data_IF_167705613498
#
_entry.id   IF_167705613498
#
_cell.length_a   1.000
_cell.length_b   1.000
_cell.length_c   1.000
_cell.angle_alpha   90.00
_cell.angle_beta   90.00
_cell.angle_gamma   90.00
#
_symmetry.space_group_name_H-M   'P 1'
#
loop_
_entity.id
_entity.type
_entity.pdbx_description
1 polymer ?
#
# COMPACT_ATOMS: atom_id res chain seq x y z
N UNK A 1 1.02 -10.50 11.11
CA UNK A 1 -0.04 -9.93 10.42
C UNK A 1 -1.08 -9.12 11.44
N UNK A 2 -1.37 -9.36 12.75
CA UNK A 2 -2.41 -9.38 13.37
C UNK A 2 -1.97 -7.93 13.96
N UNK A 3 -0.75 -7.54 15.12
CA UNK A 3 0.36 -6.59 15.40
C UNK A 3 0.27 -5.21 14.59
N UNK A 4 0.51 -6.16 12.91
CA UNK A 4 0.62 -4.76 12.11
C UNK A 4 -0.88 -4.08 11.73
N UNK A 5 -1.78 -4.90 11.81
CA UNK A 5 -3.27 -4.52 10.93
C UNK A 5 -3.69 -3.82 12.46
N UNK A 6 -3.60 -4.52 13.91
CA UNK A 6 -3.77 -3.79 14.92
C UNK A 6 -3.36 -2.58 14.88
N UNK A 7 -1.82 -1.87 14.55
CA UNK A 7 -1.50 -0.67 14.57
C UNK A 7 -2.03 0.17 13.39
N UNK A 8 -2.33 -0.30 12.35
CA UNK A 8 -3.12 0.31 11.35
C UNK A 8 -4.18 0.99 12.08
N UNK A 9 -4.45 0.52 12.76
CA UNK A 9 -6.46 0.63 13.29
C UNK A 9 -6.46 1.85 14.18
N UNK A 10 -5.50 1.38 14.58
CA UNK A 10 -4.98 2.42 16.20
C UNK A 10 -4.25 3.94 15.41
N UNK A 11 -3.55 3.90 14.32
CA UNK A 11 -2.91 5.14 13.79
C UNK A 11 -4.22 5.81 13.32
N UNK A 12 -5.37 4.95 12.68
CA UNK A 12 -6.44 5.77 12.04
C UNK A 12 -7.40 6.64 12.98
N UNK A 13 -7.69 6.08 14.27
CA UNK A 13 -8.65 6.19 15.26
C UNK A 13 -7.97 7.51 15.68
N UNK A 14 -6.59 7.86 16.00
CA UNK A 14 -5.32 8.56 16.12
C UNK A 14 -6.03 9.84 15.61
N UNK A 15 -5.41 9.55 14.06
CA UNK A 15 -5.75 10.91 12.88
C UNK A 15 -6.86 11.10 13.22
N UNK A 16 -7.78 10.64 13.08
CA UNK A 16 -9.29 11.06 13.06
C UNK A 16 -9.71 11.70 14.34
N UNK A 17 -9.16 11.07 15.43
CA UNK A 17 -9.25 12.02 16.54
C UNK A 17 -8.38 13.79 16.63
N UNK A 18 -7.35 13.32 15.96
CA UNK A 18 -6.54 14.47 15.74
C UNK A 18 -7.33 15.85 15.03
N UNK A 19 -7.82 15.25 13.66
CA UNK A 19 -9.05 15.47 12.75
C UNK A 19 -9.62 16.71 13.60
N UNK A 20 -10.64 15.72 14.90
CA UNK A 20 -11.66 16.50 15.07
C UNK A 20 -11.30 17.72 15.93
N UNK A 21 -9.93 17.61 16.60
CA UNK A 21 -9.45 18.68 17.41
C UNK A 21 -8.71 19.68 16.55
N UNK A 22 -8.68 19.65 15.17
CA UNK A 22 -8.26 21.26 14.68
C UNK A 22 -6.28 20.67 14.91
N UNK A 23 -5.88 20.16 15.55
CA UNK A 23 -4.79 19.96 15.81
C UNK A 23 -3.45 19.02 14.51
N UNK A 24 -3.82 19.30 13.73
CA UNK A 24 -2.75 18.53 12.50
C UNK A 24 -2.01 20.02 11.80
N UNK A 25 -0.54 19.91 12.49
CA UNK A 25 0.22 20.46 11.60
C UNK A 25 0.37 20.25 10.31
N UNK A 26 1.30 21.14 9.14
CA UNK A 26 1.20 20.47 8.00
C UNK A 26 2.46 19.54 8.03
N UNK A 27 3.37 19.74 8.55
CA UNK A 27 4.55 18.83 8.85
C UNK A 27 4.31 17.55 9.75
N UNK A 28 3.14 17.49 10.24
CA UNK A 28 2.94 16.27 10.74
C UNK A 28 1.99 15.19 9.83
N UNK A 29 1.89 15.88 9.03
CA UNK A 29 0.46 15.12 7.46
C UNK A 29 1.56 14.24 6.71
N UNK A 30 2.80 15.59 6.41
CA UNK A 30 4.17 15.61 5.81
C UNK A 30 5.27 14.10 6.28
N UNK A 31 5.06 14.22 7.69
CA UNK A 31 6.24 13.22 8.52
C UNK A 31 5.26 12.01 8.49
N UNK A 32 3.82 12.23 8.63
CA UNK A 32 3.00 10.82 8.95
C UNK A 32 3.06 10.04 7.49
N UNK A 33 3.32 10.47 6.49
CA UNK A 33 3.01 10.45 5.27
C UNK A 33 4.09 9.38 4.44
N UNK A 34 5.72 9.91 5.13
CA UNK A 34 6.96 9.52 5.07
C UNK A 34 6.93 7.50 5.76
N UNK A 35 6.83 8.04 7.26
CA UNK A 35 6.50 7.08 8.09
C UNK A 35 5.93 5.80 7.62
N UNK A 36 4.73 6.17 6.89
CA UNK A 36 3.70 5.23 6.25
C UNK A 36 4.55 4.33 4.87
N UNK A 37 5.35 5.07 4.19
CA UNK A 37 5.75 4.81 3.09
C UNK A 37 7.06 3.50 3.86
N UNK A 38 8.11 3.93 5.16
CA UNK A 38 9.17 3.17 5.31
C UNK A 38 8.21 1.85 5.91
N UNK A 39 7.19 2.21 6.60
CA UNK A 39 6.32 0.63 7.06
C UNK A 39 5.74 0.06 5.89
N UNK A 40 5.32 0.54 5.01
CA UNK A 40 5.07 -0.42 4.17
C UNK A 40 6.39 -1.77 3.43
N UNK A 41 7.42 -0.35 2.84
CA UNK A 41 8.53 -0.94 2.83
C UNK A 41 9.04 -2.12 3.45
N UNK A 42 8.99 -1.95 5.14
CA UNK A 42 9.47 -2.79 6.27
C UNK A 42 8.78 -4.49 6.26
N UNK A 43 7.23 -3.91 5.62
CA UNK A 43 6.45 -5.12 6.10
C UNK A 43 6.45 -6.12 4.67
N UNK A 44 6.30 -4.96 3.40
CA UNK A 44 6.53 -6.08 2.06
C UNK A 44 7.96 -6.72 2.08
N UNK A 45 9.03 -5.99 2.49
CA UNK A 45 10.69 -6.54 2.86
C UNK A 45 10.58 -7.73 3.53
N UNK A 46 9.72 -7.95 4.91
CA UNK A 46 9.74 -8.77 5.91
C UNK A 46 8.94 -10.21 4.96
N UNK A 47 7.95 -9.39 4.36
CA UNK A 47 7.45 -10.54 4.18
C UNK A 47 8.16 -11.36 3.04
N UNK A 48 8.80 -10.77 1.90
CA UNK A 48 9.30 -11.06 1.22
C UNK A 48 10.84 -11.93 1.29
N UNK A 49 11.44 -11.23 2.07
CA UNK A 49 12.38 -12.19 3.39
C UNK A 49 11.74 -13.53 4.05
N UNK A 50 10.69 -13.17 4.74
CA UNK A 50 9.70 -14.72 4.95
C UNK A 50 9.83 -15.86 3.81
N UNK A 51 9.27 -15.25 2.59
CA UNK A 51 8.84 -16.66 1.94
C UNK A 51 10.12 -16.74 1.32
N UNK A 52 11.35 -16.56 1.14
CA UNK A 52 12.32 -16.85 0.68
C UNK A 52 13.30 -17.44 1.29
N UNK A 53 13.14 -17.52 2.92
CA UNK A 53 13.46 -18.62 4.08
C UNK A 53 12.37 -19.97 4.36
N UNK A 54 11.13 -19.69 3.78
CA UNK A 54 10.27 -20.55 4.29
C UNK A 54 9.23 -21.46 3.37
N UNK A 55 9.42 -20.61 1.98
CA UNK A 55 8.34 -21.10 0.94
C UNK A 55 9.16 -21.50 -0.17
N UNK A 56 9.57 -22.95 0.16
CA UNK A 56 10.58 -23.46 -1.03
C UNK A 56 10.15 -23.78 -2.57
N UNK A 57 8.87 -24.06 -2.03
CA UNK A 57 7.66 -24.25 -3.52
C UNK A 57 7.78 -23.19 -4.22
N UNK A 58 8.33 -21.78 -4.50
CA UNK A 58 8.54 -20.98 -5.28
C UNK A 58 10.41 -20.48 -5.71
N UNK A 59 10.89 -20.51 -7.07
CA UNK A 59 12.26 -20.08 -7.09
C UNK A 59 12.27 -18.32 -6.47
N UNK A 60 13.26 -18.41 -5.92
CA UNK A 60 14.07 -16.93 -5.07
C UNK A 60 13.47 -15.97 -5.85
N UNK A 61 14.37 -16.29 -7.63
CA UNK A 61 13.80 -15.21 -8.54
C UNK A 61 12.65 -14.96 -8.61
N UNK A 62 11.62 -15.62 -8.89
CA UNK A 62 9.89 -15.72 -8.75
C UNK A 62 9.60 -14.71 -7.17
N UNK A 63 10.14 -14.73 -6.11
CA UNK A 63 9.75 -14.25 -5.13
C UNK A 63 10.25 -13.14 -4.93
N UNK A 64 11.48 -13.00 -5.31
CA UNK A 64 12.22 -11.40 -5.35
C UNK A 64 11.54 -10.52 -6.32
N UNK A 65 11.07 -11.21 -7.38
CA UNK A 65 10.23 -10.16 -8.78
C UNK A 65 9.07 -9.82 -8.03
N UNK A 66 8.55 -10.55 -7.17
CA UNK A 66 7.07 -10.59 -6.74
C UNK A 66 7.01 -9.23 -5.55
N UNK A 67 7.97 -9.83 -4.59
CA UNK A 67 8.25 -8.13 -3.43
C UNK A 67 9.02 -6.81 -3.99
N UNK A 68 9.28 -7.09 -5.52
CA UNK A 68 9.70 -5.69 -5.83
C UNK A 68 8.38 -5.28 -6.59
N UNK A 69 7.97 -5.88 -7.85
CA UNK A 69 6.70 -5.40 -8.04
C UNK A 69 5.50 -5.02 -7.19
N UNK A 70 5.40 -5.45 -5.98
CA UNK A 70 4.34 -5.59 -4.70
C UNK A 70 5.20 -3.86 -3.98
N UNK A 71 6.25 -4.31 -3.82
CA UNK A 71 6.63 -2.87 -3.34
C UNK A 71 6.59 -1.13 -4.34
N UNK A 72 7.26 -1.69 -5.45
CA UNK A 72 6.71 -0.76 -6.50
C UNK A 72 5.51 -0.52 -6.38
N UNK A 73 4.51 -1.14 -7.04
CA UNK A 73 3.01 -0.59 -7.19
C UNK A 73 2.71 -0.20 -5.67
N UNK A 74 2.96 -0.33 -4.71
CA UNK A 74 2.51 0.10 -3.38
C UNK A 74 2.77 1.79 -3.58
N UNK A 75 4.44 2.35 -3.90
CA UNK A 75 4.67 3.30 -3.77
C UNK A 75 4.33 4.17 -4.92
N UNK A 76 3.88 3.69 -5.99
CA UNK A 76 3.00 4.29 -7.16
C UNK A 76 1.98 4.49 -7.24
N UNK A 77 1.34 3.53 -6.15
CA UNK A 77 -0.33 4.15 -5.90
C UNK A 77 -0.56 5.49 -4.80
N UNK A 78 0.54 5.45 -3.86
CA UNK A 78 0.74 6.62 -2.95
C UNK A 78 1.27 7.90 -3.77
N UNK A 79 1.99 7.25 -4.58
CA UNK A 79 2.51 8.89 -5.58
C UNK A 79 2.07 9.19 -6.85
N UNK A 80 0.88 8.52 -7.35
CA UNK A 80 0.01 8.75 -8.59
C UNK A 80 -1.27 9.70 -7.56
N UNK A 81 -1.39 9.27 -6.02
CA UNK A 81 -2.37 9.98 -5.71
C UNK A 81 -2.03 11.51 -5.53
N UNK A 82 -0.94 11.44 -4.61
CA UNK A 82 -0.42 12.83 -3.91
C UNK A 82 -0.67 13.80 -5.66
N UNK A 83 0.66 13.25 -6.73
CA UNK A 83 0.62 13.63 -7.75
C UNK A 83 -0.59 14.54 -8.63
N UNK A 84 -2.14 13.31 -8.21
CA UNK A 84 -3.16 14.00 -9.26
C UNK A 84 -3.81 14.77 -8.17
N UNK A 85 -3.55 14.67 -6.69
CA UNK A 85 -4.34 15.84 -6.01
C UNK A 85 -3.76 17.71 -6.44
N UNK A 86 -2.22 17.51 -6.24
CA UNK A 86 -1.30 18.32 -6.80
C UNK A 86 -1.69 19.23 -8.48
N UNK A 87 -1.72 17.78 -9.15
CA UNK A 87 -1.83 18.81 -10.55
C UNK A 87 -3.59 18.29 -11.17
N UNK A 88 -3.99 17.91 -10.62
CA UNK A 88 -5.88 18.25 -11.12
C UNK A 88 -6.26 18.63 -10.10
N UNK A 89 -5.97 18.79 -9.03
CA UNK A 89 -6.85 19.53 -7.68
C UNK A 89 -7.89 18.48 -7.33
N UNK A 90 -7.36 17.20 -7.69
CA UNK A 90 -9.11 16.14 -7.42
C UNK A 90 -7.99 14.85 -6.98
N UNK A 91 -8.67 14.21 -6.33
CA UNK A 91 -8.30 12.80 -6.07
C UNK A 91 -8.79 11.42 -6.74
N UNK A 92 -8.69 10.71 -7.46
CA UNK A 92 -9.13 9.29 -7.74
C UNK A 92 -10.48 9.25 -7.48
N UNK A 93 -11.69 9.26 -8.08
CA UNK A 93 -12.92 8.92 -7.32
C UNK A 93 -13.10 7.51 -7.67
N UNK A 94 -13.67 6.23 -6.54
CA UNK A 94 -14.61 5.17 -6.71
C UNK A 94 -13.83 4.03 -5.88
N UNK A 95 -14.70 2.86 -5.79
CA UNK A 95 -14.12 2.02 -5.11
C UNK A 95 -12.94 1.31 -6.15
N UNK A 96 -12.07 1.68 -6.93
CA UNK A 96 -11.30 1.23 -7.56
C UNK A 96 -9.81 1.94 -6.53
N UNK A 97 -10.07 3.02 -6.37
CA UNK A 97 -9.41 3.98 -5.53
C UNK A 97 -9.17 3.63 -3.91
N UNK A 98 -10.24 3.01 -3.26
CA UNK A 98 -10.43 2.69 -1.65
C UNK A 98 -9.65 1.18 -2.00
N UNK A 99 -10.37 0.45 -3.15
CA UNK A 99 -9.45 -1.13 -2.90
C UNK A 99 -7.58 -0.67 -3.27
N UNK A 100 -7.03 0.11 -3.69
CA UNK A 100 -5.77 0.37 -3.12
C UNK A 100 -5.27 0.70 -2.46
N UNK A 101 -6.70 1.39 -1.29
CA UNK A 101 -6.16 1.82 0.18
C UNK A 101 -4.92 1.34 1.04
N UNK A 102 -4.46 1.92 1.91
CA UNK A 102 -3.10 1.30 2.37
C UNK A 102 -3.69 0.27 3.51
N UNK A 103 -5.06 0.76 4.08
CA UNK A 103 -5.20 -0.96 4.89
C UNK A 103 -6.22 -1.73 4.11
N UNK A 104 -6.61 -2.01 2.77
CA UNK A 104 -6.81 -3.24 1.69
C UNK A 104 -5.55 -3.59 1.97
N UNK A 105 -4.29 -3.09 1.70
CA UNK A 105 -3.09 -3.65 1.57
C UNK A 105 -2.55 -4.25 2.59
N UNK A 106 -2.62 -3.88 3.52
CA UNK A 106 -2.37 -4.35 4.89
C UNK A 106 -3.21 -5.57 5.49
N UNK A 107 -4.29 -5.49 5.23
CA UNK A 107 -5.48 -6.29 5.35
C UNK A 107 -4.76 -7.78 4.72
N UNK A 108 -4.74 -7.57 3.37
CA UNK A 108 -3.88 -8.40 2.04
C UNK A 108 -2.96 -9.21 2.87
N UNK A 109 -2.13 -8.39 3.52
CA UNK A 109 -0.48 -8.82 3.65
C UNK A 109 -1.07 -9.43 5.38
N UNK A 110 -1.56 -9.41 5.75
CA UNK A 110 -2.35 -10.06 7.05
C UNK A 110 -3.05 -11.87 6.84
N UNK A 111 -4.16 -10.95 6.08
CA UNK A 111 -4.22 -12.67 5.86
C UNK A 111 -3.59 -13.82 5.20
N UNK A 112 -2.58 -13.22 4.18
CA UNK A 112 -1.80 -14.02 3.14
C UNK A 112 -0.74 -14.82 4.63
N UNK A 113 -0.47 -13.69 5.16
CA UNK A 113 0.68 -14.54 6.43
C UNK A 113 0.13 -15.48 7.52
N UNK A 114 -0.80 -15.24 7.88
CA UNK A 114 -2.09 -16.22 8.34
C UNK A 114 -2.21 -17.20 8.10
N UNK A 115 -2.32 -17.16 6.43
CA UNK A 115 -2.46 -18.63 5.78
C UNK A 115 -0.88 -18.99 5.14
N UNK A 116 -0.29 -18.50 5.51
CA UNK A 116 1.28 -19.23 5.33
C UNK A 116 1.62 -19.12 3.40
N UNK A 117 0.86 -18.47 2.90
CA UNK A 117 1.15 -17.90 1.71
C UNK A 117 1.76 -16.84 1.04
N UNK A 118 2.92 -16.65 1.66
CA UNK A 118 3.93 -15.18 1.52
C UNK A 118 3.81 -14.82 -0.12
N UNK A 119 4.36 -15.75 -1.14
CA UNK A 119 4.88 -15.40 -2.57
C UNK A 119 3.19 -15.36 -3.20
N UNK A 120 2.70 -15.84 -2.78
CA UNK A 120 0.95 -15.82 -3.28
C UNK A 120 0.26 -14.38 -3.47
N UNK A 121 0.50 -14.03 -1.83
CA UNK A 121 0.32 -12.61 -1.33
C UNK A 121 1.30 -11.68 -2.16
N UNK A 122 2.22 -11.47 -1.82
CA UNK A 122 2.76 -10.47 -3.07
C UNK A 122 2.66 -10.20 -4.50
N UNK A 123 2.34 -11.41 -5.25
CA UNK A 123 2.18 -11.54 -6.47
C UNK A 123 0.66 -10.97 -6.78
N UNK A 124 -0.14 -11.22 -6.08
CA UNK A 124 -1.53 -10.65 -6.01
C UNK A 124 -1.32 -9.46 -5.62
N UNK A 125 -0.72 -9.02 -4.49
CA UNK A 125 -0.73 -7.34 -4.51
C UNK A 125 -0.07 -6.63 -5.45
N UNK A 126 1.45 -7.01 -5.79
CA UNK A 126 2.48 -6.60 -7.31
C UNK A 126 1.31 -6.48 -8.15
N UNK A 127 0.30 -7.08 -8.61
CA UNK A 127 -0.37 -7.41 -9.88
C UNK A 127 -1.41 -6.55 -9.78
N UNK A 128 -2.43 -6.08 -8.45
CA UNK A 128 -3.59 -5.81 -7.84
C UNK A 128 -2.97 -4.09 -8.21
N UNK A 129 -2.06 -3.28 -7.53
CA UNK A 129 -1.28 -2.20 -7.35
C UNK A 129 -0.98 -1.97 -8.88
N UNK A 130 -0.01 -2.58 -9.43
CA UNK A 130 0.39 -1.96 -10.93
C UNK A 130 -0.95 -1.94 -11.80
N UNK A 131 -1.70 -2.89 -11.78
CA UNK A 131 -2.98 -2.51 -12.38
C UNK A 131 -3.67 -1.12 -11.80
N UNK A 132 -3.83 -1.13 -10.77
CA UNK A 132 -4.70 0.23 -10.42
C UNK A 132 -3.62 1.49 -11.12
N UNK A 133 -2.16 1.71 -10.75
CA UNK A 133 -1.50 2.44 -10.98
C UNK A 133 -1.81 2.89 -12.56
N UNK A 134 -1.83 1.60 -13.84
CA UNK A 134 -1.90 1.67 -15.04
C UNK A 134 -3.09 2.52 -15.17
N UNK A 135 -4.43 1.87 -15.02
CA UNK A 135 -5.92 2.57 -14.60
C UNK A 135 -5.86 3.86 -14.73
N UNK A 136 -4.93 4.46 -13.48
CA UNK A 136 -4.96 6.11 -12.95
C UNK A 136 -4.47 6.47 -14.09
N UNK A 137 -3.15 5.93 -14.77
CA UNK A 137 -2.34 6.81 -15.45
C UNK A 137 -3.46 6.94 -17.07
N UNK A 138 -3.96 6.09 -17.58
CA UNK A 138 -5.12 5.80 -18.47
C UNK A 138 -6.62 7.09 -18.31
N UNK A 139 -7.19 7.08 -17.08
CA UNK A 139 -7.86 7.90 -16.36
C UNK A 139 -7.58 9.43 -16.37
N UNK A 140 -6.16 9.03 -16.25
CA UNK A 140 -5.50 10.94 -16.44
C UNK A 140 -5.33 11.50 -17.47
N UNK A 141 -5.59 10.58 -18.27
CA UNK A 141 -5.36 10.71 -19.95
C UNK A 141 -6.55 11.14 -20.14
N UNK A 142 -7.64 10.65 -20.02
CA UNK A 142 -8.87 10.98 -20.39
C UNK A 142 -9.76 12.42 -19.66
N UNK A 143 -8.71 13.27 -18.87
CA UNK A 143 -9.34 14.11 -18.28
C UNK A 143 -10.39 13.73 -17.19
N UNK A 144 -9.72 13.79 -15.65
CA UNK A 144 -10.59 13.59 -14.57
C UNK A 144 -11.77 14.19 -14.62
N UNK A 145 -12.92 13.39 -15.50
CA UNK A 145 -14.21 13.94 -15.52
C UNK A 145 -15.29 13.33 -14.48
#
# INVERSE_FOLDING_TARGET
>A
GIVVQTSSVLDGVDGDLARIKKMRSSFGGFFDAILDRYSDFAILGGLTFWALQFEARFDNMVVIAAGLAATVGSFMISYSRARAEVSFGKSFPGLIGSLASRDTRLLIVMIGSIVGHGTVTLVFLGAMTNLVVVWRVFAARKGLK
#
